data_IF_277413671524
#
_entry.id   IF_277413671524
#
_cell.length_a   1.000
_cell.length_b   1.000
_cell.length_c   1.000
_cell.angle_alpha   90.00
_cell.angle_beta   90.00
_cell.angle_gamma   90.00
#
_symmetry.space_group_name_H-M   'P 1'
#
loop_
_entity.id
_entity.type
_entity.pdbx_description
1 polymer ?
#
# COMPACT_ATOMS: atom_id res chain seq x y z
N UNK A 1 2.84 -25.46 -8.83
CA UNK A 1 2.86 -24.67 -8.06
C UNK A 1 2.23 -24.65 -7.14
N UNK A 2 2.78 -23.86 -6.36
CA UNK A 2 2.21 -23.47 -4.70
C UNK A 2 1.60 -21.95 -4.71
N UNK A 3 0.46 -21.72 -4.60
CA UNK A 3 0.19 -19.95 -4.72
C UNK A 3 0.31 -19.47 -2.85
N UNK A 4 1.32 -18.71 -2.46
CA UNK A 4 0.99 -18.39 -1.15
C UNK A 4 0.48 -16.62 -1.01
N UNK A 5 -0.45 -16.62 -0.39
CA UNK A 5 -0.75 -15.60 0.68
C UNK A 5 -0.59 -15.01 1.47
N UNK A 6 0.34 -13.54 0.79
CA UNK A 6 0.73 -12.41 2.25
C UNK A 6 0.19 -11.78 2.57
N UNK A 7 0.05 -11.27 3.90
CA UNK A 7 -0.72 -9.83 3.85
C UNK A 7 0.21 -8.85 3.84
N UNK A 8 0.52 -8.04 3.74
CA UNK A 8 1.38 -6.89 3.37
C UNK A 8 1.03 -5.95 4.27
N UNK A 9 -0.53 -5.15 4.36
CA UNK A 9 -0.46 -4.29 5.11
C UNK A 9 -1.69 -4.45 6.01
N UNK A 10 -1.78 -3.59 6.79
CA UNK A 10 -2.81 -3.56 8.53
C UNK A 10 -2.74 -2.54 8.84
N UNK A 11 -3.75 -1.78 8.84
CA UNK A 11 -4.14 -0.03 9.15
C UNK A 11 -5.10 0.23 10.39
N UNK A 12 -5.50 -0.84 10.95
CA UNK A 12 -6.24 -1.21 12.16
C UNK A 12 -7.53 0.08 11.69
N UNK A 13 -8.17 0.08 12.97
CA UNK A 13 -9.35 0.69 12.75
C UNK A 13 -9.95 2.18 12.23
N UNK A 14 -8.85 3.26 12.82
CA UNK A 14 -8.83 5.06 12.14
C UNK A 14 -8.92 5.15 10.86
N UNK A 15 -7.95 4.08 9.72
CA UNK A 15 -7.75 4.26 8.65
C UNK A 15 -8.02 3.17 7.97
N UNK A 16 -8.15 3.29 6.14
CA UNK A 16 -8.84 2.36 5.65
C UNK A 16 -8.13 2.30 3.96
N UNK A 17 -7.43 1.22 3.32
CA UNK A 17 -7.14 1.50 2.09
C UNK A 17 -8.28 1.27 1.30
N UNK A 18 -7.95 2.48 0.48
CA UNK A 18 -8.46 3.18 -0.80
C UNK A 18 -8.43 2.86 -1.82
N UNK A 19 -7.19 2.86 -2.00
CA UNK A 19 -6.77 2.39 -3.44
C UNK A 19 -5.23 1.70 -3.25
N UNK A 20 -5.27 0.78 -4.45
CA UNK A 20 -4.06 0.02 -4.73
C UNK A 20 -3.74 0.19 -6.27
N UNK A 21 -2.15 0.17 -6.42
CA UNK A 21 -1.00 0.39 -7.89
C UNK A 21 0.22 -0.14 -7.73
N UNK A 22 0.46 -0.93 -9.10
CA UNK A 22 1.25 -1.68 -9.09
C UNK A 22 2.08 -1.09 -10.09
N UNK A 23 3.07 -0.76 -9.58
CA UNK A 23 4.47 -0.09 -10.55
C UNK A 23 4.71 -1.18 -11.77
N UNK A 24 4.46 0.38 -13.34
CA UNK A 24 4.82 -1.18 -14.37
C UNK A 24 5.93 -2.14 -14.45
N UNK A 25 7.31 -1.94 -13.84
CA UNK A 25 8.42 -2.83 -13.32
C UNK A 25 8.60 -2.53 -11.95
N UNK A 26 9.02 -3.99 -11.31
CA UNK A 26 9.33 -4.07 -10.35
C UNK A 26 8.36 -5.06 -9.17
N UNK A 27 8.89 -4.84 -8.05
CA UNK A 27 7.90 -5.68 -6.95
C UNK A 27 7.03 -4.31 -6.30
N UNK A 28 7.48 -3.26 -6.72
CA UNK A 28 6.84 -1.98 -5.80
C UNK A 28 5.23 -1.89 -6.37
N UNK A 29 4.29 -2.16 -5.25
CA UNK A 29 2.92 -1.79 -4.90
C UNK A 29 2.74 -0.39 -3.93
N UNK A 30 1.53 0.39 -4.17
CA UNK A 30 1.32 1.28 -3.87
C UNK A 30 -0.07 1.36 -3.57
N UNK A 31 -0.38 1.85 -2.17
CA UNK A 31 -1.56 1.82 -1.20
C UNK A 31 -2.18 2.89 -0.73
N UNK A 32 -3.26 3.54 -1.18
CA UNK A 32 -3.59 4.63 -0.77
C UNK A 32 -4.73 4.62 0.22
N UNK A 33 -4.21 5.50 1.46
CA UNK A 33 -5.48 5.22 2.63
C UNK A 33 -6.37 6.43 2.37
N UNK A 34 -7.63 6.41 3.56
CA UNK A 34 -8.67 6.84 3.74
C UNK A 34 -8.25 8.12 4.02
N UNK A 35 -6.93 8.23 5.23
CA UNK A 35 -6.40 9.24 6.23
C UNK A 35 -5.43 10.42 5.28
N UNK A 36 -5.40 9.74 3.83
CA UNK A 36 -4.61 10.92 2.95
C UNK A 36 -3.00 10.10 2.84
N UNK A 37 -2.67 9.27 3.34
CA UNK A 37 -1.32 8.63 3.60
C UNK A 37 -1.27 7.53 2.12
N UNK A 38 -0.06 7.44 1.57
CA UNK A 38 0.56 6.69 0.50
C UNK A 38 1.34 5.20 1.51
N UNK A 39 1.18 4.45 1.15
CA UNK A 39 2.41 3.20 1.38
C UNK A 39 3.05 2.50 0.05
N UNK A 40 4.31 2.99 0.15
CA UNK A 40 5.07 2.29 -0.69
C UNK A 40 5.52 1.05 -0.41
N UNK A 41 5.36 -0.33 -1.00
CA UNK A 41 5.94 -1.33 -0.41
C UNK A 41 6.67 -2.04 -1.58
N UNK A 42 7.74 -2.80 -0.96
CA UNK A 42 8.09 -3.86 -1.93
C UNK A 42 7.17 -5.44 -1.32
N UNK A 43 6.57 -5.61 -2.37
CA UNK A 43 6.08 -7.03 -2.36
C UNK A 43 6.51 -8.26 -2.14
N UNK A 44 7.77 -8.21 -2.82
CA UNK A 44 8.62 -9.03 -3.00
C UNK A 44 9.47 -9.86 -1.90
N UNK A 45 9.93 -8.41 -0.61
CA UNK A 45 10.67 -8.36 0.41
C UNK A 45 9.00 -8.55 1.74
N UNK A 46 8.30 -8.29 1.19
CA UNK A 46 6.55 -8.16 1.82
C UNK A 46 7.41 -6.71 2.93
N UNK A 47 7.99 -5.41 2.71
CA UNK A 47 8.10 -4.63 3.65
C UNK A 47 7.78 -3.53 3.05
N UNK A 48 7.39 -2.59 3.71
CA UNK A 48 7.32 -1.17 3.45
C UNK A 48 8.42 -0.39 3.41
N UNK A 49 8.31 0.04 2.27
CA UNK A 49 10.06 1.41 1.76
C UNK A 49 9.52 2.56 2.28
N UNK A 50 8.13 2.84 2.00
CA UNK A 50 8.62 4.75 3.04
C UNK A 50 6.55 4.50 2.85
N UNK A 51 6.33 5.65 3.33
CA UNK A 51 5.43 6.33 3.93
C UNK A 51 5.39 7.89 3.32
N UNK A 52 3.99 8.20 2.31
CA UNK A 52 4.37 9.59 1.74
C UNK A 52 3.14 10.14 2.38
N UNK A 53 3.37 11.17 2.86
CA UNK A 53 2.60 12.27 3.30
C UNK A 53 1.77 13.80 2.75
N UNK A 54 0.70 14.58 2.77
CA UNK A 54 0.68 15.26 2.25
C UNK A 54 -0.25 15.90 1.97
N UNK A 55 -1.93 15.05 1.27
CA UNK A 55 -2.60 14.80 1.12
C UNK A 55 -3.59 14.66 2.36
N UNK A 56 -4.74 16.11 2.66
CA UNK A 56 -5.40 16.10 3.70
C UNK A 56 -7.14 14.51 3.76
N UNK A 57 -7.10 14.32 2.65
CA UNK A 57 -8.40 13.31 2.36
C UNK A 57 -7.48 12.16 1.47
N UNK A 58 -8.68 11.22 1.52
CA UNK A 58 -8.40 10.01 0.78
C UNK A 58 -7.61 9.75 -0.50
N UNK A 59 -6.81 9.05 -0.72
CA UNK A 59 -6.23 8.68 -1.80
C UNK A 59 -6.82 8.14 -2.77
N UNK A 60 -7.25 8.25 -3.84
CA UNK A 60 -7.62 7.46 -5.15
C UNK A 60 -6.76 6.71 -6.10
N UNK A 61 -7.17 5.61 -7.04
CA UNK A 61 -6.73 4.92 -7.76
C UNK A 61 -6.84 6.33 -9.16
#
# INVERSE_FOLDING_TARGET
MQIQVTKLCDLGNDDSVCSVGWAQRGTSLAVGTSNGKVQIWDAARCKRVRTMEGHRLRVGA
#
